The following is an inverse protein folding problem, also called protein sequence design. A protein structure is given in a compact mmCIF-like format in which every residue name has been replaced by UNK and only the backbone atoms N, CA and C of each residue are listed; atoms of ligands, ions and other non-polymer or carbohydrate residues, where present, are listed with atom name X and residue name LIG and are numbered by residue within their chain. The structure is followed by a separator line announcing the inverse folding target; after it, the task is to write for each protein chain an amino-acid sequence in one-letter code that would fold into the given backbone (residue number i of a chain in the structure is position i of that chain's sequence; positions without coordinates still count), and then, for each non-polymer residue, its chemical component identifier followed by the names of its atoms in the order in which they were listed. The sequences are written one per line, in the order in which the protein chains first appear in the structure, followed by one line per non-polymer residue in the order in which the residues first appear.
data_IF_626489262989
#
_entry.id   IF_626489262989
#
_cell.length_a   1.000
_cell.length_b   1.000
_cell.length_c   1.000
_cell.angle_alpha   90.00
_cell.angle_beta   90.00
_cell.angle_gamma   90.00
#
_symmetry.space_group_name_H-M   'P 1'
#
loop_
_entity.id
_entity.type
_entity.pdbx_description
1 polymer ?
#
# COMPACT_ATOMS: atom_id res chain seq x y z
N UNK A 1 -13.22 23.53 6.01
CA UNK A 1 -14.06 22.48 6.25
C UNK A 1 -13.15 22.24 4.53
N UNK A 2 -12.04 21.16 3.92
CA UNK A 2 -11.73 21.07 3.03
C UNK A 2 -12.73 20.07 2.21
N UNK A 3 -12.97 20.62 0.87
CA UNK A 3 -14.00 19.95 0.18
C UNK A 3 -12.80 18.91 -1.08
N UNK A 4 -13.28 18.26 -1.22
CA UNK A 4 -12.79 17.10 -2.24
C UNK A 4 -13.72 16.29 -3.15
N UNK A 5 -13.33 16.51 -4.57
CA UNK A 5 -14.04 15.97 -6.03
C UNK A 5 -13.27 14.40 -6.09
N UNK A 6 -14.20 13.38 -5.31
CA UNK A 6 -13.68 11.90 -5.33
C UNK A 6 -13.96 11.68 -6.51
N UNK A 7 -14.36 12.29 -7.93
CA UNK A 7 -14.05 11.58 -9.24
C UNK A 7 -12.81 12.36 -9.72
N UNK A 8 -11.97 13.03 -9.48
CA UNK A 8 -10.77 13.61 -9.86
C UNK A 8 -9.53 13.09 -10.14
N UNK A 9 -8.82 12.63 -11.27
CA UNK A 9 -8.06 12.04 -11.71
C UNK A 9 -8.51 10.65 -11.69
N UNK A 10 -7.66 9.56 -11.42
CA UNK A 10 -8.18 7.81 -11.21
C UNK A 10 -9.73 7.98 -11.00
N UNK A 11 -10.23 8.88 -10.47
CA UNK A 11 -11.87 8.47 -9.66
C UNK A 11 -11.97 7.31 -8.59
N UNK A 12 -10.66 6.85 -8.10
CA UNK A 12 -10.52 5.31 -7.55
C UNK A 12 -10.78 5.64 -5.95
N UNK A 13 -10.98 4.42 -5.22
CA UNK A 13 -10.47 4.90 -3.80
C UNK A 13 -9.38 5.44 -3.00
N UNK A 14 -8.50 5.89 -3.75
CA UNK A 14 -7.64 5.78 -3.19
C UNK A 14 -7.48 7.66 -2.95
N UNK A 15 -8.23 8.63 -3.66
CA UNK A 15 -8.10 9.72 -3.34
C UNK A 15 -9.14 9.61 -2.01
N UNK A 16 -9.83 8.89 -1.11
CA UNK A 16 -10.78 9.07 -0.37
C UNK A 16 -10.28 8.58 1.06
N UNK A 17 -9.07 7.79 1.02
CA UNK A 17 -8.18 6.76 1.76
C UNK A 17 -6.95 8.82 2.40
N UNK A 18 -6.53 9.10 1.17
CA UNK A 18 -5.39 10.27 1.34
C UNK A 18 -6.58 11.00 1.65
N UNK A 19 -7.59 11.70 1.22
CA UNK A 19 -7.96 12.71 1.75
C UNK A 19 -8.21 12.35 3.54
N UNK A 20 -8.63 11.81 3.89
CA UNK A 20 -9.50 10.88 5.04
C UNK A 20 -8.37 10.87 6.02
N UNK A 21 -7.14 10.64 5.45
CA UNK A 21 -5.74 9.98 6.57
C UNK A 21 -5.08 11.49 6.63
N UNK A 22 -5.26 12.55 5.44
CA UNK A 22 -4.76 13.49 5.91
C UNK A 22 -5.53 14.57 6.33
N UNK A 23 -6.39 14.12 6.42
CA UNK A 23 -7.75 15.06 7.43
C UNK A 23 -7.47 14.70 8.74
N UNK A 24 -7.01 13.53 9.37
CA UNK A 24 -6.94 13.27 10.51
C UNK A 24 -5.44 13.42 11.00
N UNK A 25 -4.11 13.78 10.11
CA UNK A 25 -3.13 13.97 10.40
C UNK A 25 -3.06 15.42 10.65
N UNK A 26 -3.93 16.59 9.90
CA UNK A 26 -3.81 17.64 10.29
C UNK A 26 -4.79 18.26 10.81
N UNK A 27 -5.91 17.28 11.32
CA UNK A 27 -6.86 18.00 12.21
C UNK A 27 -7.95 18.76 11.19
N UNK A 28 -7.92 19.29 10.05
CA UNK A 28 -8.98 19.27 9.49
C UNK A 28 -10.01 18.78 8.55
N UNK A 29 -11.24 19.18 9.22
CA UNK A 29 -11.83 18.17 8.87
C UNK A 29 -12.35 18.31 7.29
N UNK A 30 -13.12 17.25 6.34
CA UNK A 30 -12.91 16.93 4.91
C UNK A 30 -14.17 16.26 5.17
N UNK A 31 -15.39 16.91 3.76
CA UNK A 31 -15.90 16.68 2.74
C UNK A 31 -15.83 15.90 1.42
N UNK A 32 -16.13 14.75 1.01
CA UNK A 32 -15.73 14.36 -0.30
C UNK A 32 -16.73 13.70 -1.04
N UNK A 33 -16.97 14.54 -2.16
CA UNK A 33 -18.20 14.62 -3.32
C UNK A 33 -18.01 13.81 -3.84
N UNK A 34 -19.01 13.16 -4.86
CA UNK A 34 -19.01 11.86 -6.03
C UNK A 34 -18.03 11.15 -6.45
N UNK A 35 -17.74 10.32 -4.77
CA UNK A 35 -16.94 9.35 -4.91
C UNK A 35 -16.92 7.95 -5.85
N UNK A 36 -16.41 8.20 -6.54
CA UNK A 36 -15.81 6.67 -7.63
C UNK A 36 -17.15 6.86 -8.46
N UNK A 37 -17.69 8.02 -8.72
CA UNK A 37 -18.30 8.57 -9.90
C UNK A 37 -18.58 7.22 -11.35
N UNK A 38 -17.09 7.64 -11.65
CA UNK A 38 -16.67 6.76 -12.96
C UNK A 38 -16.33 5.54 -12.95
N UNK A 39 -16.48 4.72 -12.04
CA UNK A 39 -16.57 3.44 -11.64
C UNK A 39 -17.82 2.82 -12.09
N UNK A 40 -17.55 1.60 -12.67
CA UNK A 40 -18.56 0.33 -12.58
C UNK A 40 -19.79 0.29 -11.60
N UNK A 41 -19.20 0.29 -10.63
CA UNK A 41 -19.94 0.33 -8.88
C UNK A 41 -19.61 1.90 -8.55
N UNK A 42 -20.43 3.20 -8.67
CA UNK A 42 -19.90 4.12 -7.70
C UNK A 42 -19.99 4.09 -6.29
N UNK A 43 -19.28 5.12 -5.61
CA UNK A 43 -19.57 4.63 -4.49
C UNK A 43 -18.26 4.42 -3.64
N UNK A 44 -18.78 4.51 -2.12
CA UNK A 44 -18.09 3.83 -1.31
C UNK A 44 -18.01 2.20 -1.50
N UNK A 45 -17.04 1.33 -1.40
CA UNK A 45 -17.03 0.07 -1.71
C UNK A 45 -16.55 -0.33 -0.35
N UNK A 46 -17.45 -1.40 0.38
CA UNK A 46 -16.75 -2.06 1.68
C UNK A 46 -15.83 -1.69 2.76
N UNK A 47 -14.45 -1.80 1.49
CA UNK A 47 -13.25 -1.80 1.90
C UNK A 47 -12.69 -0.08 2.30
N UNK A 48 -13.72 0.80 1.76
CA UNK A 48 -13.50 2.26 2.12
C UNK A 48 -14.08 2.16 3.29
N UNK A 49 -15.34 1.69 3.41
CA UNK A 49 -16.05 2.28 4.82
C UNK A 49 -15.64 1.74 5.46
N UNK A 50 -14.67 0.43 6.19
CA UNK A 50 -14.40 -0.06 6.83
C UNK A 50 -12.82 0.74 7.28
N UNK A 51 -11.95 1.04 6.37
CA UNK A 51 -10.60 1.79 6.18
C UNK A 51 -11.19 3.37 7.03
N UNK A 52 -12.24 4.36 6.59
CA UNK A 52 -12.92 5.05 7.71
C UNK A 52 -13.30 4.74 8.94
N UNK A 53 -14.44 3.84 8.74
CA UNK A 53 -14.72 3.96 10.19
C UNK A 53 -13.45 3.03 11.34
N UNK A 54 -12.52 2.38 11.03
CA UNK A 54 -11.48 2.11 11.83
C UNK A 54 -10.82 3.87 11.90
N UNK A 55 -10.59 4.33 11.23
CA UNK A 55 -9.90 5.67 11.37
C UNK A 55 -10.29 6.60 12.64
N UNK A 56 -11.91 6.67 11.96
CA UNK A 56 -12.67 7.39 12.77
C UNK A 56 -13.22 7.11 13.93
N UNK A 57 -12.75 5.59 14.59
CA UNK A 57 -12.46 5.27 15.81
C UNK A 57 -11.45 5.39 16.50
N UNK A 58 -10.64 5.55 16.02
CA UNK A 58 -8.99 5.90 16.43
C UNK A 58 -9.16 7.19 16.77
N UNK A 59 -9.39 8.50 15.88
CA UNK A 59 -9.57 9.76 16.40
C UNK A 59 -10.61 10.14 16.55
N UNK A 60 -11.51 9.55 17.01
CA UNK A 60 -13.23 9.72 17.62
C UNK A 60 -13.83 10.75 16.73
N UNK A 61 -13.76 10.61 15.49
CA UNK A 61 -14.20 11.69 14.71
C UNK A 61 -15.90 11.60 14.48
N UNK A 62 -16.15 13.07 14.06
CA UNK A 62 -17.60 12.50 14.03
C UNK A 62 -17.50 12.90 12.24
N UNK A 63 -18.56 11.48 12.00
CA UNK A 63 -18.67 11.48 10.51
C UNK A 63 -20.74 11.19 10.17
N UNK A 64 -20.67 11.32 8.75
CA UNK A 64 -21.58 11.32 8.07
C UNK A 64 -21.09 10.77 6.57
N UNK A 65 -22.48 10.29 6.14
CA UNK A 65 -22.47 9.32 4.57
C UNK A 65 -21.35 7.85 4.65
N UNK A 66 -20.78 7.34 5.85
CA UNK A 66 -19.98 6.17 5.68
C UNK A 66 -20.54 4.56 5.71
N UNK A 67 -21.09 5.22 4.74
CA UNK A 67 -21.98 3.47 4.02
C UNK A 67 -21.89 3.18 2.83
N UNK A 68 -21.50 2.04 2.66
CA UNK A 68 -21.61 1.27 1.21
C UNK A 68 -22.41 1.67 0.46
N UNK A 69 -22.00 2.43 -0.78
CA UNK A 69 -22.70 3.08 -2.32
C UNK A 69 -22.78 4.98 -1.83
N UNK A 70 -22.60 5.29 -0.80
CA UNK A 70 -22.27 6.34 -0.79
C UNK A 70 -21.51 6.95 -1.35
N UNK A 71 -21.89 8.19 -2.19
CA UNK A 71 -21.18 9.14 -2.70
C UNK A 71 -20.58 10.53 -2.39
N UNK A 72 -21.56 10.89 -0.82
CA UNK A 72 -20.76 12.05 -0.66
C UNK A 72 -20.54 11.50 0.96
N UNK A 73 -19.44 11.54 1.58
CA UNK A 73 -18.73 12.08 3.02
C UNK A 73 -18.10 13.06 3.78
N UNK A 74 -18.88 13.06 4.72
CA UNK A 74 -18.54 13.77 6.15
C UNK A 74 -17.42 12.94 7.10
N UNK A 75 -15.94 14.15 7.58
CA UNK A 75 -15.06 13.70 8.11
C UNK A 75 -14.68 14.43 8.85
N UNK A 76 -14.68 14.44 10.47
CA UNK A 76 -14.22 15.41 11.44
C UNK A 76 -13.47 14.67 12.63
N UNK A 77 -12.00 14.60 12.27
CA UNK A 77 -11.72 14.19 13.16
C UNK A 77 -10.90 14.93 14.53
N UNK A 78 -10.91 14.17 15.56
CA UNK A 78 -10.28 14.53 17.08
C UNK A 78 -9.18 13.76 17.28
N UNK A 79 -8.85 13.62 18.08
CA UNK A 79 -7.98 13.38 18.94
C UNK A 79 -7.45 12.18 18.42
N UNK A 80 -5.99 11.18 17.96
CA UNK A 80 -5.96 10.61 17.68
C UNK A 80 -5.19 9.64 18.74
N UNK A 81 -5.64 8.42 19.20
CA UNK A 81 -5.61 7.82 20.58
C UNK A 81 -4.46 6.69 20.18
N UNK A 82 -3.79 6.49 21.36
CA UNK A 82 -2.63 5.02 20.95
C UNK A 82 -3.42 3.79 21.87
N UNK A 83 -2.75 3.31 21.46
CA UNK A 83 -3.75 1.86 22.00
C UNK A 83 -3.55 0.46 21.41
N UNK A 84 -4.31 -0.54 21.77
CA UNK A 84 -5.00 -1.59 20.80
C UNK A 84 -6.16 -1.79 20.34
N UNK A 85 -6.26 -2.32 18.72
CA UNK A 85 -7.28 -1.84 17.67
C UNK A 85 -7.52 -3.09 17.30
N UNK A 86 -8.80 -3.98 17.30
CA UNK A 86 -9.00 -4.71 16.23
C UNK A 86 -9.90 -4.19 15.24
N UNK A 87 -9.27 -4.53 13.78
CA UNK A 87 -9.92 -4.20 12.78
C UNK A 87 -10.42 -5.46 11.89
N UNK A 88 -11.55 -5.76 11.83
CA UNK A 88 -11.98 -6.92 10.87
C UNK A 88 -12.76 -5.91 9.51
N UNK A 89 -12.11 -6.45 8.41
CA UNK A 89 -12.60 -6.40 6.97
C UNK A 89 -14.26 -7.06 6.59
N UNK A 90 -13.98 -8.29 7.25
CA UNK A 90 -15.04 -8.85 6.99
C UNK A 90 -15.57 -9.93 5.54
N UNK A 91 -14.59 -9.44 4.63
CA UNK A 91 -13.95 -10.07 3.36
C UNK A 91 -12.95 -9.91 3.05
N UNK A 92 -12.66 -10.62 1.80
CA UNK A 92 -11.11 -10.40 1.26
C UNK A 92 -10.75 -8.89 0.72
N UNK A 93 -11.32 -8.05 1.57
CA UNK A 93 -10.76 -6.38 0.96
C UNK A 93 -9.61 -6.37 1.84
N UNK A 94 -8.49 -5.49 1.01
CA UNK A 94 -7.05 -5.75 1.08
C UNK A 94 -6.75 -5.38 2.58
N UNK A 95 -5.70 -5.96 3.53
CA UNK A 95 -5.35 -5.29 4.49
C UNK A 95 -4.43 -4.17 4.71
N UNK A 96 -3.63 -4.40 3.52
CA UNK A 96 -2.28 -3.23 3.04
C UNK A 96 -3.01 -2.35 2.93
N UNK A 97 -4.48 -1.50 1.72
CA UNK A 97 -4.76 -0.66 1.69
C UNK A 97 -5.68 0.23 2.87
N UNK A 98 -5.85 -0.94 3.85
CA UNK A 98 -6.55 -0.22 5.09
C UNK A 98 -5.48 0.06 5.64
N UNK A 99 -3.76 -0.06 6.42
CA UNK A 99 -3.23 0.26 6.61
C UNK A 99 -2.35 1.55 6.25
N UNK A 100 -2.60 1.46 4.65
CA UNK A 100 -1.66 2.66 4.48
C UNK A 100 -2.80 3.67 4.55
N UNK A 101 -3.78 3.86 4.50
CA UNK A 101 -4.93 4.57 4.90
C UNK A 101 -4.91 5.21 6.32
N UNK A 102 -3.92 4.16 7.12
CA UNK A 102 -4.23 4.93 8.53
C UNK A 102 -3.12 5.18 9.15
N UNK A 103 -2.18 4.31 8.38
CA UNK A 103 -0.53 4.81 9.10
C UNK A 103 -0.21 6.42 9.07
N UNK A 104 -0.20 7.29 7.70
CA UNK A 104 0.26 8.33 8.29
C UNK A 104 -0.46 9.00 9.46
N UNK A 105 -2.07 8.77 9.74
CA UNK A 105 -2.26 9.07 10.98
C UNK A 105 -1.80 8.66 12.09
N UNK A 106 -1.74 7.47 12.64
CA UNK A 106 -1.20 6.92 13.46
C UNK A 106 0.18 7.28 14.36
N UNK A 107 1.04 7.90 12.66
CA UNK A 107 2.24 8.36 13.63
C UNK A 107 2.03 9.88 14.59
N UNK A 108 0.98 10.00 14.36
CA UNK A 108 0.03 11.00 15.52
C UNK A 108 -0.43 10.87 16.88
N UNK A 109 -0.69 9.50 17.12
CA UNK A 109 -1.19 9.25 18.01
C UNK A 109 -0.37 9.62 19.72
N UNK A 110 -1.13 9.56 20.45
CA UNK A 110 -0.61 10.09 21.56
C UNK A 110 0.17 8.72 22.80
N UNK A 111 0.03 7.60 22.07
CA UNK A 111 0.66 6.79 22.47
C UNK A 111 1.33 5.51 21.20
N UNK A 112 1.81 4.51 21.43
CA UNK A 112 2.27 3.29 20.75
C UNK A 112 0.53 2.45 20.46
N UNK A 113 1.09 2.51 18.94
CA UNK A 113 -0.43 1.14 18.65
C UNK A 113 -0.30 0.11 18.43
N UNK A 114 -0.87 -1.16 18.59
CA UNK A 114 -0.97 -2.42 17.81
C UNK A 114 -2.34 -2.56 17.76
N UNK A 115 -2.41 -3.26 16.96
CA UNK A 115 -3.42 -3.16 15.52
C UNK A 115 -3.67 -4.54 14.69
N UNK A 116 -4.87 -5.64 15.13
CA UNK A 116 -5.00 -6.98 14.99
C UNK A 116 -5.80 -6.22 13.43
N UNK A 117 -5.47 -6.93 12.00
CA UNK A 117 -5.98 -6.96 11.11
C UNK A 117 -6.37 -8.09 10.54
N UNK A 118 -7.85 -8.12 10.60
CA UNK A 118 -8.21 -9.60 9.46
C UNK A 118 -8.82 -9.33 8.08
N UNK A 119 -8.73 -9.62 7.18
CA UNK A 119 -8.88 -9.68 5.58
C UNK A 119 -7.85 -10.36 4.87
N UNK A 120 -8.23 -9.71 3.45
CA UNK A 120 -7.03 -10.23 2.36
C UNK A 120 -6.00 -9.58 2.33
N UNK A 121 -4.69 -10.39 2.85
CA UNK A 121 -3.15 -10.27 2.33
C UNK A 121 -2.78 -10.19 1.14
N UNK A 122 -2.99 -11.04 -0.06
CA UNK A 122 -2.36 -11.34 -1.09
C UNK A 122 -3.75 -11.12 -2.08
N UNK A 123 -4.10 -10.35 -2.72
CA UNK A 123 -5.77 -9.87 -3.23
C UNK A 123 -5.37 -8.88 -4.23
N UNK A 124 -6.17 -8.78 -5.43
CA UNK A 124 -5.69 -8.18 -6.86
C UNK A 124 -5.68 -6.48 -6.26
N UNK A 125 -5.50 -5.74 -7.21
CA UNK A 125 -5.28 -4.16 -7.20
C UNK A 125 -4.76 -3.49 -5.60
N UNK A 126 -4.39 -4.01 -4.86
CA UNK A 126 -3.77 -3.83 -4.08
C UNK A 126 -2.35 -4.57 -3.72
N UNK A 127 -1.13 -4.04 -2.92
CA UNK A 127 -0.01 -4.42 -2.58
C UNK A 127 -0.36 -5.82 -1.72
N UNK A 128 0.72 -6.87 -2.08
CA UNK A 128 0.67 -8.15 -0.91
C UNK A 128 1.51 -7.83 0.40
N UNK A 129 1.15 -8.68 1.13
CA UNK A 129 1.63 -7.69 2.64
C UNK A 129 2.89 -8.77 2.24
N UNK A 130 3.99 -9.30 1.72
CA UNK A 130 4.69 -9.10 1.99
C UNK A 130 5.58 -7.37 0.87
N UNK A 131 4.75 -6.82 0.15
CA UNK A 131 5.44 -5.76 -0.54
C UNK A 131 5.43 -4.92 0.28
N UNK A 132 4.21 -4.73 1.24
CA UNK A 132 4.34 -4.13 2.43
C UNK A 132 5.09 -3.88 3.66
N UNK A 133 5.45 -5.30 3.92
CA UNK A 133 6.85 -5.79 4.57
C UNK A 133 8.11 -5.30 4.11
N UNK A 134 8.53 -5.72 2.98
CA UNK A 134 9.90 -5.33 2.68
C UNK A 134 9.99 -4.24 1.55
N UNK A 135 9.34 -3.73 0.94
CA UNK A 135 9.33 -2.32 0.56
C UNK A 135 8.75 -1.45 1.15
N UNK A 136 7.58 -1.24 1.52
CA UNK A 136 6.78 -0.27 2.10
C UNK A 136 7.06 0.34 2.99
N UNK A 137 7.06 -0.44 4.11
CA UNK A 137 7.93 -0.17 5.47
C UNK A 137 9.41 0.29 5.71
N UNK A 138 10.49 -0.23 4.70
CA UNK A 138 11.72 -0.20 4.89
C UNK A 138 11.76 1.47 4.24
N UNK A 139 10.64 1.57 2.62
CA UNK A 139 11.21 2.95 2.60
C UNK A 139 10.52 4.07 3.87
N UNK A 140 9.40 3.89 4.43
CA UNK A 140 9.13 4.57 5.59
C UNK A 140 9.95 4.76 6.60
N UNK A 141 10.56 3.58 6.70
CA UNK A 141 11.68 3.96 7.68
C UNK A 141 12.65 4.74 7.53
N UNK A 142 12.56 5.31 6.11
CA UNK A 142 13.75 6.37 5.75
C UNK A 142 13.51 8.23 6.27
N UNK A 143 11.87 8.23 6.78
CA UNK A 143 11.07 9.45 6.97
C UNK A 143 11.20 9.15 8.54
N UNK A 144 12.09 8.02 9.05
CA UNK A 144 12.00 7.78 10.62
C UNK A 144 10.77 6.80 11.19
N UNK A 145 10.02 6.80 10.73
CA UNK A 145 8.56 5.46 11.07
C UNK A 145 9.32 4.47 11.27
N UNK A 146 9.11 4.15 12.97
CA UNK A 146 9.05 2.78 13.17
C UNK A 146 7.69 2.41 13.73
N UNK A 147 7.69 1.33 12.44
CA UNK A 147 6.36 0.07 12.84
C UNK A 147 7.20 -0.88 11.81
N UNK A 148 6.08 -2.19 12.36
CA UNK A 148 6.36 -3.53 11.91
C UNK A 148 5.47 -4.23 11.61
N UNK A 149 5.06 -4.74 11.07
CA UNK A 149 4.01 -5.46 10.38
C UNK A 149 4.46 -7.56 10.56
N UNK A 150 3.67 -8.33 11.35
CA UNK A 150 3.69 -9.45 11.47
C UNK A 150 2.82 -10.04 11.25
N UNK A 151 2.93 -10.97 10.03
CA UNK A 151 1.97 -11.72 9.38
C UNK A 151 1.43 -13.22 9.66
N UNK A 152 0.88 -13.35 10.73
CA UNK A 152 0.10 -14.20 10.94
C UNK A 152 -0.35 -15.71 10.63
N UNK A 153 -1.46 -15.18 9.42
CA UNK A 153 -2.10 -16.00 8.52
C UNK A 153 -2.49 -14.70 7.38
N UNK A 154 -2.14 -15.61 6.19
CA UNK A 154 -1.98 -15.61 4.57
C UNK A 154 -3.37 -15.29 4.24
N UNK A 155 -4.15 -14.39 3.81
CA UNK A 155 -5.86 -14.82 3.51
C UNK A 155 -6.02 -14.13 1.93
N UNK A 156 -6.74 -14.77 1.01
CA UNK A 156 -6.90 -15.00 -0.13
C UNK A 156 -8.53 -14.89 -0.40
N UNK A 157 -8.40 -13.96 -1.71
CA UNK A 157 -9.77 -14.04 -2.25
C UNK A 157 -10.51 -15.06 -2.68
N UNK A 158 -11.81 -16.05 -2.22
CA UNK A 158 -12.82 -14.60 -1.77
C UNK A 158 -13.20 -14.66 -0.41
N UNK A 159 -12.58 -15.54 0.36
CA UNK A 159 -13.07 -15.54 1.83
C UNK A 159 -11.89 -14.34 2.61
N UNK A 160 -10.82 -13.98 2.63
CA UNK A 160 -9.95 -13.17 3.16
C UNK A 160 -9.26 -14.35 4.18
N UNK A 161 -9.48 -14.28 5.77
CA UNK A 161 -9.90 -14.58 6.82
C UNK A 161 -7.73 -14.48 7.10
N UNK A 162 -7.53 -13.66 5.83
CA UNK A 162 -5.67 -13.50 6.93
C UNK A 162 -6.04 -12.55 7.75
N UNK A 163 -4.93 -12.50 8.97
CA UNK A 163 -4.52 -11.83 9.59
C UNK A 163 -2.96 -10.94 9.80
N UNK A 164 -2.82 -9.83 9.72
CA UNK A 164 -1.41 -9.25 10.65
C UNK A 164 -1.30 -8.50 11.85
N UNK A 165 -0.36 -8.38 12.37
CA UNK A 165 -0.50 -7.22 13.24
C UNK A 165 0.59 -6.44 12.81
N UNK A 166 0.18 -4.66 13.30
CA UNK A 166 0.48 -3.89 12.53
C UNK A 166 1.13 -3.37 14.16
N UNK A 167 2.26 -2.84 14.36
CA UNK A 167 2.85 -2.15 15.31
C UNK A 167 3.24 -1.04 14.75
N UNK A 168 2.79 0.10 15.47
CA UNK A 168 3.24 1.45 15.16
C UNK A 168 3.88 2.52 16.42
N UNK A 169 5.24 3.01 16.63
CA UNK A 169 5.31 3.97 17.71
C UNK A 169 5.58 5.51 17.11
N UNK A 170 4.33 6.33 17.79
CA UNK A 170 4.60 7.82 17.37
C UNK A 170 5.45 8.17 17.11
N UNK A 171 5.79 9.34 15.63
CA UNK A 171 7.34 9.81 15.90
C UNK A 171 6.62 10.69 14.66
N UNK A 172 7.82 11.99 14.90
CA UNK A 172 7.69 13.26 14.02
C UNK A 172 8.67 12.84 12.89
N UNK A 173 7.75 12.85 11.61
CA UNK A 173 8.77 12.45 10.32
C UNK A 173 9.82 13.28 9.90
N UNK A 174 10.68 12.86 9.49
CA UNK A 174 11.70 13.56 8.95
C UNK A 174 12.11 13.73 7.08
N UNK A 175 12.15 14.78 6.59
CA UNK A 175 12.91 14.71 5.27
C UNK A 175 13.62 13.43 4.83
N UNK A 176 13.48 12.91 3.91
CA UNK A 176 14.34 11.81 3.45
C UNK A 176 14.33 12.00 1.82
N UNK A 177 15.37 11.73 1.79
CA UNK A 177 16.08 11.72 0.15
C UNK A 177 16.58 10.29 -0.19
N UNK A 178 15.51 9.71 -0.68
CA UNK A 178 15.73 8.11 -1.13
C UNK A 178 16.57 8.32 -2.28
N UNK A 179 17.80 7.54 -2.71
CA UNK A 179 18.55 7.32 -3.59
C UNK A 179 18.79 5.71 -3.94
N UNK A 180 19.01 5.58 -5.73
CA UNK A 180 19.08 4.34 -5.96
C UNK A 180 20.26 3.60 -5.45
N UNK A 181 19.55 2.12 -4.70
CA UNK A 181 20.51 1.43 -4.67
C UNK A 181 21.51 1.03 -5.54
N UNK A 182 22.76 0.39 -5.87
CA UNK A 182 23.14 0.20 -6.88
C UNK A 182 22.68 -1.58 -6.70
N UNK A 183 22.77 -1.87 -8.15
CA UNK A 183 21.92 -3.63 -8.46
C UNK A 183 21.87 -4.17 -7.81
N UNK A 184 21.23 -4.18 -6.87
CA UNK A 184 21.33 -5.37 -5.53
C UNK A 184 21.02 -6.83 -5.91
N UNK A 185 21.24 -7.93 -4.86
CA UNK A 185 20.71 -9.27 -4.83
C UNK A 185 19.03 -8.82 -4.90
N UNK A 186 18.71 -9.38 -5.48
CA UNK A 186 16.78 -9.50 -5.09
C UNK A 186 16.45 -10.79 -4.39
N UNK A 187 15.21 -10.51 -3.47
CA UNK A 187 15.03 -10.99 -2.71
C UNK A 187 13.20 -11.28 -3.22
N UNK A 188 13.33 -12.48 -2.37
CA UNK A 188 11.51 -13.16 -3.05
C UNK A 188 11.10 -13.52 -1.76
N UNK A 189 9.91 -14.18 -2.19
CA UNK A 189 9.16 -14.98 -0.95
C UNK A 189 7.81 -15.06 -2.16
N UNK A 190 7.87 -16.57 -2.53
CA UNK A 190 6.59 -17.22 -2.73
C UNK A 190 5.96 -18.16 -2.14
N UNK A 191 4.59 -18.17 -2.13
CA UNK A 191 3.65 -18.58 -0.79
C UNK A 191 2.52 -19.63 -1.87
N UNK A 192 2.19 -20.58 -0.91
CA UNK A 192 1.11 -21.27 -1.54
C UNK A 192 0.17 -21.76 0.01
N UNK A 193 -1.40 -21.87 -0.44
CA UNK A 193 -2.00 -21.84 0.59
C UNK A 193 -3.15 -22.87 0.17
N UNK A 194 -3.20 -24.17 0.83
CA UNK A 194 -4.36 -25.20 0.41
C UNK A 194 -3.66 -25.30 -1.03
N UNK A 195 -2.79 -25.62 -1.45
CA UNK A 195 -2.17 -26.09 -2.51
C UNK A 195 -1.00 -27.00 -2.61
N UNK A 196 -0.69 -27.58 -3.25
CA UNK A 196 0.60 -28.70 -3.31
C UNK A 196 2.09 -27.67 -3.05
N UNK A 197 2.75 -28.29 -2.74
CA UNK A 197 3.84 -27.42 -2.13
C UNK A 197 4.96 -26.87 -3.57
N UNK A 198 4.62 -27.50 -4.41
CA UNK A 198 5.21 -27.79 -5.82
C UNK A 198 4.54 -26.32 -6.61
N UNK A 199 3.58 -25.94 -6.07
CA UNK A 199 3.10 -24.37 -6.80
C UNK A 199 4.04 -23.22 -6.53
N UNK A 200 4.24 -23.42 -5.47
CA UNK A 200 5.33 -22.25 -4.89
C UNK A 200 6.93 -22.22 -5.24
N UNK A 201 7.13 -23.69 -5.44
CA UNK A 201 8.27 -24.40 -6.08
C UNK A 201 8.45 -23.70 -7.29
N UNK A 202 7.42 -23.85 -8.15
CA UNK A 202 7.55 -23.70 -9.82
C UNK A 202 7.30 -22.02 -9.57
N UNK A 203 6.96 -21.44 -9.27
CA UNK A 203 6.45 -19.92 -9.07
C UNK A 203 7.77 -19.82 -8.95
N UNK A 204 8.72 -19.94 -7.74
CA UNK A 204 10.19 -19.10 -7.40
C UNK A 204 10.85 -19.39 -8.53
N UNK A 205 11.19 -21.07 -9.15
CA UNK A 205 12.15 -21.51 -9.68
C UNK A 205 12.62 -20.36 -11.21
N UNK A 206 10.81 -20.31 -11.45
CA UNK A 206 10.61 -19.84 -12.76
C UNK A 206 10.69 -17.91 -12.73
N UNK A 207 10.75 -17.68 -11.36
CA UNK A 207 11.11 -16.19 -11.52
C UNK A 207 12.60 -15.53 -11.42
N UNK A 208 13.36 -17.12 -10.63
CA UNK A 208 14.96 -16.99 -10.40
C UNK A 208 15.61 -16.92 -11.78
N UNK A 209 14.88 -18.15 -12.38
CA UNK A 209 15.61 -18.36 -13.63
C UNK A 209 15.90 -17.02 -14.89
N UNK A 210 14.34 -16.76 -14.57
CA UNK A 210 14.19 -14.89 -15.57
C UNK A 210 14.69 -14.17 -15.02
N UNK A 211 14.99 -14.00 -13.05
CA UNK A 211 15.86 -12.76 -13.00
C UNK A 211 17.79 -12.80 -13.24
N UNK A 212 18.04 -14.08 -13.22
CA UNK A 212 19.41 -14.72 -13.31
C UNK A 212 19.15 -14.00 -14.95
N UNK A 213 18.82 -14.72 -15.86
CA UNK A 213 19.06 -14.30 -17.95
C UNK A 213 19.06 -13.31 -17.97
N UNK A 214 17.90 -12.00 -16.80
CA UNK A 214 18.83 -10.49 -16.98
C UNK A 214 19.91 -10.06 -16.10
N UNK A 215 20.55 -11.04 -15.54
CA UNK A 215 21.83 -10.90 -14.79
C UNK A 215 21.69 -9.82 -13.51
N UNK A 216 20.52 -10.33 -12.79
CA UNK A 216 19.93 -10.02 -11.40
C UNK A 216 20.08 -11.70 -10.68
N UNK A 217 20.91 -11.31 -9.76
CA UNK A 217 21.11 -12.63 -8.76
C UNK A 217 20.33 -12.64 -7.90
N UNK A 218 19.32 -14.01 -7.74
CA UNK A 218 18.23 -13.75 -7.16
C UNK A 218 18.02 -14.95 -5.34
N UNK A 219 17.49 -13.90 -4.57
CA UNK A 219 17.12 -15.89 -3.75
C UNK A 219 15.64 -15.22 -3.48
N UNK A 220 14.99 -16.54 -3.59
CA UNK A 220 13.57 -16.93 -2.79
C UNK A 220 13.16 -17.47 -2.21
N UNK A 221 12.44 -17.42 -1.00
CA UNK A 221 12.14 -18.16 -0.17
C UNK A 221 10.62 -18.83 -1.17
N UNK A 222 10.13 -20.24 -0.36
CA UNK A 222 9.08 -20.80 -0.71
C UNK A 222 8.39 -20.94 0.58
N UNK A 223 6.97 -20.40 0.96
CA UNK A 223 6.32 -20.82 1.86
C UNK A 223 4.94 -21.62 1.47
N UNK A 224 4.25 -22.44 2.22
CA UNK A 224 3.34 -23.86 1.77
C UNK A 224 2.32 -23.69 3.23
N UNK A 225 1.27 -23.77 3.35
CA UNK A 225 0.77 -23.62 4.71
C UNK A 225 -0.96 -24.32 4.25
N UNK A 226 -1.25 -24.94 5.04
CA UNK A 226 -2.77 -25.17 4.97
C UNK A 226 -3.02 -23.89 5.80
N UNK A 227 -4.37 -23.56 5.17
CA UNK A 227 -4.71 -22.28 5.86
C UNK A 227 -6.33 -22.29 5.43
N UNK A 228 -7.16 -21.48 5.90
CA UNK A 228 -8.96 -21.15 6.04
C UNK A 228 -8.61 -20.66 4.26
N UNK A 229 -8.10 -20.18 3.81
CA UNK A 229 -7.87 -19.90 2.27
C UNK A 229 -7.29 -20.34 1.34
N UNK A 230 -8.03 -20.65 0.17
CA UNK A 230 -6.85 -20.91 -1.07
C UNK A 230 -6.26 -19.91 -1.95
N UNK A 231 -5.01 -19.85 -2.18
CA UNK A 231 -4.33 -19.03 -2.97
C UNK A 231 -2.83 -19.63 -3.19
N UNK A 232 -2.37 -18.72 -3.96
CA UNK A 232 -0.42 -18.72 -4.02
C UNK A 232 -0.32 -16.99 -4.61
N UNK A 233 0.84 -16.98 -4.50
CA UNK A 233 1.87 -15.76 -5.00
C UNK A 233 3.26 -15.31 -4.76
N UNK A 234 3.95 -14.30 -5.12
CA UNK A 234 5.06 -14.37 -5.23
C UNK A 234 5.30 -13.25 -4.80
N UNK A 235 5.72 -12.67 -4.32
CA UNK A 235 7.00 -11.05 -3.99
C UNK A 235 8.01 -11.01 -4.32
N UNK A 236 8.48 -10.30 -5.13
CA UNK A 236 9.86 -9.93 -5.21
C UNK A 236 10.57 -9.24 -5.10
N UNK A 237 11.55 -8.49 -4.56
CA UNK A 237 11.91 -7.05 -4.08
C UNK A 237 13.20 -7.02 -4.26
N UNK A 238 14.28 -5.27 -4.45
CA UNK A 238 15.59 -4.95 -4.63
C UNK A 238 15.43 -3.45 -3.98
N UNK A 239 15.93 -3.41 -2.76
CA UNK A 239 15.78 -1.67 -2.26
C UNK A 239 14.38 -1.73 -1.82
N UNK A 240 14.07 -0.51 -2.06
CA UNK A 240 12.62 0.28 -2.65
C UNK A 240 11.56 -0.37 -4.06
N UNK A 241 12.63 -1.18 -5.01
CA UNK A 241 11.48 -1.54 -5.51
C UNK A 241 11.11 -2.94 -5.44
N UNK A 242 9.89 -3.03 -5.96
CA UNK A 242 8.81 -4.60 -5.90
C UNK A 242 8.41 -4.85 -6.75
N UNK A 243 7.81 -6.24 -6.94
CA UNK A 243 6.97 -6.54 -8.15
C UNK A 243 6.32 -7.74 -7.23
N UNK A 244 4.89 -8.04 -8.03
CA UNK A 244 3.98 -9.57 -7.28
C UNK A 244 3.09 -9.84 -8.51
N UNK A 245 2.58 -10.88 -8.02
CA UNK A 245 1.76 -11.43 -9.00
C UNK A 245 1.41 -13.32 -8.43
N UNK A 246 -0.17 -12.95 -8.48
CA UNK A 246 -0.81 -13.28 -7.43
C UNK A 246 -1.37 -14.85 -8.79
N UNK A 247 -1.45 -16.17 -8.11
CA UNK A 247 -1.78 -17.38 -8.85
C UNK A 247 -3.55 -17.22 -9.00
N UNK A 248 -3.98 -17.96 -9.46
CA UNK A 248 -5.32 -17.84 -9.93
C UNK A 248 -5.77 -18.96 -11.01
N UNK A 249 -6.89 -19.40 -10.52
CA UNK A 249 -7.45 -20.82 -11.73
C UNK A 249 -6.81 -21.18 -12.79
N UNK A 250 -6.43 -21.60 -12.85
CA UNK A 250 -6.26 -22.11 -14.65
C UNK A 250 -4.57 -21.47 -14.96
N UNK A 251 -4.45 -20.49 -14.06
CA UNK A 251 -3.07 -19.84 -14.52
C UNK A 251 -1.97 -20.96 -13.61
N UNK A 252 -1.00 -21.41 -14.82
CA UNK A 252 0.24 -22.20 -14.55
C UNK A 252 1.07 -21.15 -13.17
N UNK A 253 1.60 -21.99 -12.54
CA UNK A 253 2.49 -21.58 -11.57
C UNK A 253 4.04 -20.52 -12.16
N UNK A 254 4.46 -21.14 -13.03
CA UNK A 254 5.35 -20.52 -13.73
C UNK A 254 4.74 -19.60 -13.95
N UNK A 255 3.81 -18.94 -15.01
CA UNK A 255 3.52 -17.80 -15.80
C UNK A 255 3.54 -16.76 -14.36
N UNK A 256 2.85 -17.13 -13.28
CA UNK A 256 3.03 -16.64 -11.79
C UNK A 256 4.15 -15.97 -11.28
N UNK A 257 5.68 -17.05 -11.50
CA UNK A 257 6.56 -16.38 -11.29
C UNK A 257 7.55 -15.33 -12.56
N UNK A 258 7.20 -16.02 -13.70
CA UNK A 258 7.42 -15.15 -14.87
C UNK A 258 7.12 -13.41 -14.86
N UNK A 259 5.81 -13.38 -14.32
CA UNK A 259 5.31 -12.31 -14.58
C UNK A 259 5.65 -11.15 -13.20
N UNK A 260 5.95 -11.25 -12.43
CA UNK A 260 6.54 -10.73 -11.01
C UNK A 260 7.60 -10.69 -11.53
N UNK A 261 8.98 -11.15 -12.06
CA UNK A 261 10.34 -11.22 -12.14
C UNK A 261 10.12 -9.95 -13.26
N UNK A 262 9.79 -10.45 -14.48
CA UNK A 262 9.14 -9.51 -15.61
C UNK A 262 9.20 -8.12 -15.04
N UNK A 263 7.66 -7.81 -14.58
CA UNK A 263 7.64 -6.68 -13.83
C UNK A 263 8.71 -6.03 -12.63
N UNK A 264 9.55 -6.58 -12.13
CA UNK A 264 10.35 -6.26 -11.20
C UNK A 264 11.60 -5.77 -12.16
N UNK A 265 12.13 -6.73 -13.02
CA UNK A 265 13.17 -6.11 -14.13
C UNK A 265 12.72 -4.77 -15.10
N UNK A 266 11.93 -5.15 -15.24
CA UNK A 266 11.34 -3.72 -15.78
C UNK A 266 11.72 -2.22 -14.61
N UNK A 267 11.45 -2.56 -13.69
CA UNK A 267 11.48 -0.90 -12.53
C UNK A 267 13.28 -1.38 -12.34
N UNK A 268 14.22 -2.53 -12.07
CA UNK A 268 15.20 -2.19 -11.79
C UNK A 268 16.04 -1.70 -13.05
N UNK A 269 15.71 -1.99 -14.21
CA UNK A 269 16.06 -1.48 -15.45
C UNK A 269 15.91 -0.01 -15.55
N UNK A 270 15.35 0.83 -14.98
CA UNK A 270 14.49 2.28 -14.94
C UNK A 270 15.82 3.52 -14.25
N UNK A 271 16.89 2.81 -13.63
CA UNK A 271 17.72 3.11 -13.02
C UNK A 271 17.45 4.52 -11.62
N UNK A 272 15.68 4.35 -11.91
CA UNK A 272 15.50 4.66 -10.61
C UNK A 272 15.37 4.08 -8.70
N UNK A 273 14.96 5.33 -7.94
CA UNK A 273 14.92 5.05 -6.64
C UNK A 273 14.33 3.71 -5.90
N UNK A 274 12.64 4.23 -6.56
CA UNK A 274 11.11 3.29 -6.35
C UNK A 274 10.93 2.91 -7.25
N UNK A 275 9.96 1.96 -7.52
CA UNK A 275 9.11 1.09 -8.30
C UNK A 275 7.90 2.49 -8.10
N UNK A 276 7.01 1.93 -9.61
CA UNK A 276 6.19 3.33 -9.95
C UNK A 276 5.12 3.17 -8.50
N UNK A 277 4.67 1.87 -7.85
CA UNK A 277 3.87 2.28 -6.75
C UNK A 277 4.27 2.54 -5.62
N UNK A 278 5.49 2.69 -5.38
CA UNK A 278 6.09 2.72 -3.87
C UNK A 278 5.96 4.35 -4.16
N UNK A 279 6.12 4.74 -5.75
CA UNK A 279 6.53 6.15 -6.08
C UNK A 279 4.90 7.12 -5.76
N UNK A 280 3.53 6.02 -6.26
CA UNK A 280 2.42 6.65 -5.21
C UNK A 280 1.91 7.00 -3.79
N UNK A 281 2.61 5.60 -3.10
CA UNK A 281 2.51 5.35 -1.85
C UNK A 281 3.19 6.40 -0.81
N UNK A 282 4.20 6.49 -1.25
CA UNK A 282 4.99 7.93 -0.66
C UNK A 282 4.74 9.17 -0.50
N UNK A 283 3.67 9.36 -1.44
CA UNK A 283 3.08 10.73 -1.57
C UNK A 283 2.84 11.11 0.00
N UNK A 284 2.05 10.84 0.59
CA UNK A 284 1.40 11.98 1.88
C UNK A 284 2.95 11.36 2.97
N UNK A 285 3.88 11.26 3.22
CA UNK A 285 4.71 10.95 3.36
C UNK A 285 5.50 12.44 2.95
N UNK A 286 6.22 12.07 1.84
CA UNK A 286 6.73 13.30 1.13
C UNK A 286 6.22 14.66 1.05
N UNK A 287 4.54 14.79 1.26
CA UNK A 287 4.23 15.82 1.67
C UNK A 287 4.36 16.25 2.63
N UNK A 288 3.73 15.52 3.95
CA UNK A 288 4.47 15.73 5.28
C UNK A 288 5.67 16.03 5.91
N UNK A 289 6.41 15.66 5.29
CA UNK A 289 8.08 15.78 5.71
C UNK A 289 9.20 16.47 4.91
N UNK A 290 8.97 16.68 3.81
CA UNK A 290 9.85 16.84 2.67
C UNK A 290 10.88 15.80 1.89
N UNK A 291 11.44 16.09 1.20
CA UNK A 291 12.80 14.90 0.36
C UNK A 291 12.44 15.08 -0.47
N UNK A 292 12.74 13.79 -1.25
CA UNK A 292 12.92 13.53 -2.67
C UNK A 292 12.91 12.13 -2.88
N UNK A 293 12.80 11.41 -4.11
CA UNK A 293 13.05 10.08 -5.02
C UNK A 293 12.43 10.42 -6.11
N UNK A 294 13.03 9.26 -6.90
CA UNK A 294 13.02 9.21 -8.11
C UNK A 294 12.15 7.49 -8.58
N UNK A 295 10.90 7.76 -9.56
CA UNK A 295 10.54 6.91 -10.31
C UNK A 295 10.71 6.60 -11.64
N UNK A 296 10.12 5.56 -12.48
CA UNK A 296 10.27 5.03 -14.11
C UNK A 296 9.70 6.76 -14.37
N UNK A 297 7.79 6.58 -14.08
CA UNK A 297 7.43 7.54 -14.22
C UNK A 297 6.50 8.23 -13.43
N UNK A 298 5.80 9.10 -13.47
CA UNK A 298 4.61 9.50 -12.29
C UNK A 298 3.38 8.82 -13.25
N UNK A 299 2.64 7.65 -12.21
CA UNK A 299 1.49 7.19 -12.04
C UNK A 299 0.51 8.02 -12.22
N UNK A 300 -1.00 8.08 -13.13
CA UNK A 300 -2.56 8.94 -12.86
C UNK A 300 -2.32 8.67 -10.78
N UNK A 301 -2.39 7.63 -10.42
CA UNK A 301 -2.52 7.55 -8.96
C UNK A 301 -1.24 8.25 -8.12
N UNK A 302 0.13 8.54 -8.46
CA UNK A 302 0.70 9.13 -7.87
C UNK A 302 0.17 10.89 -7.96
N UNK A 303 -0.22 11.40 -9.08
CA UNK A 303 -0.90 12.32 -9.53
C UNK A 303 -2.02 13.19 -8.91
N UNK A 304 -3.12 11.95 -8.66
CA UNK A 304 -4.07 12.20 -7.53
C UNK A 304 -3.58 12.09 -6.30
N UNK A 305 -2.42 11.62 -5.77
CA UNK A 305 -2.06 11.55 -4.01
C UNK A 305 -1.54 13.32 -4.31
N UNK A 306 -0.60 13.75 -4.89
CA UNK A 306 -0.39 14.97 -5.22
C UNK A 306 -1.04 16.35 -5.07
N UNK A 307 -1.85 16.06 -5.65
CA UNK A 307 -3.12 16.88 -5.80
C UNK A 307 -3.94 17.06 -4.68
N UNK A 308 -4.52 15.62 -3.89
CA UNK A 308 -5.10 15.17 -2.58
C UNK A 308 -4.73 15.86 -1.63
N UNK A 309 -2.89 15.74 -1.75
CA UNK A 309 -2.46 15.71 -0.81
C UNK A 309 -2.27 17.92 -0.40
N UNK A 310 -1.86 18.76 -1.86
CA UNK A 310 -2.44 20.12 -1.75
C UNK A 310 -3.42 20.42 -1.42
N UNK A 311 -4.35 19.98 -1.38
CA UNK A 311 -5.52 20.53 -0.61
C UNK A 311 -5.74 20.51 1.14
N UNK A 312 -4.22 20.05 1.70
CA UNK A 312 -4.53 19.84 3.14
C UNK A 312 -3.31 20.66 3.96
N UNK A 313 -1.75 20.37 3.10
CA UNK A 313 -0.92 20.68 3.13
C UNK A 313 -0.28 21.74 2.11
N UNK A 314 0.62 23.09 2.90
CA UNK A 314 1.33 24.09 1.83
C UNK A 314 2.40 23.36 1.36
N UNK A 315 2.95 22.36 1.54
CA UNK A 315 4.06 21.85 0.91
C UNK A 315 3.86 21.73 -0.40
N UNK A 316 4.78 22.18 -1.62
CA UNK A 316 4.40 21.22 -3.24
C UNK A 316 5.15 20.71 -3.33
N UNK A 317 4.95 19.45 -3.96
CA UNK A 317 5.40 18.22 -4.33
C UNK A 317 5.88 18.61 -5.81
N UNK A 318 6.59 19.03 -6.83
CA UNK A 318 6.96 18.95 -8.11
C UNK A 318 7.76 18.07 -8.48
N UNK A 319 7.36 17.91 -9.84
CA UNK A 319 7.71 16.71 -11.05
C UNK A 319 8.92 17.46 -11.82
N UNK A 320 10.01 16.74 -12.08
CA UNK A 320 10.89 17.00 -13.21
C UNK A 320 11.00 15.39 -13.63
N UNK A 321 10.67 15.59 -15.04
CA UNK A 321 10.99 14.44 -15.64
C UNK A 321 11.50 14.54 -16.73
N UNK A 322 12.65 13.69 -17.13
CA UNK A 322 13.89 13.43 -18.20
C UNK A 322 13.56 11.54 -18.61
N UNK A 323 14.64 10.86 -18.23
CA UNK A 323 14.32 9.73 -18.66
C UNK A 323 13.74 8.92 -17.81
N UNK A 324 13.83 9.20 -16.44
CA UNK A 324 12.91 9.15 -14.78
C UNK A 324 12.12 10.54 -14.23
N UNK A 325 11.25 10.28 -13.32
CA UNK A 325 10.70 11.44 -12.83
C UNK A 325 11.57 11.80 -11.31
N UNK A 326 11.68 12.40 -11.46
CA UNK A 326 11.99 13.27 -9.95
C UNK A 326 11.00 13.62 -9.20
N UNK A 327 10.56 13.16 -7.76
CA UNK A 327 9.58 13.84 -7.14
C UNK A 327 10.10 14.55 -6.07
N UNK A 328 10.06 16.08 -6.04
CA UNK A 328 10.82 16.46 -4.97
C UNK A 328 9.75 17.35 -4.23
N UNK A 329 9.79 17.58 -2.85
CA UNK A 329 8.66 18.61 -1.99
C UNK A 329 9.77 19.72 -1.27
N UNK A 330 9.13 20.95 -1.83
CA UNK A 330 9.56 21.96 -1.42
C UNK A 330 8.49 22.63 -0.12
#
# INVERSE_FOLDING_TARGET
MIEIDGSYGEGGGQIVRTAVSLSAVTGKPVCIRRIRQGRPKPGLAPQHVQAITALAGICSAKTSGIEPGSMQITFAPGKIRGGSYSVEIGTAGSVTLLMQCLLPALLKADGPIVMDVHGGTDVRWSPTVDYFRHVFLPALGCFGVKASLDLRQRGYYPKGQGLVILRVEPVALQPAHLSAAPKGRVYGISHSGNLPEHVAQRQAESAVQLLEQAGFAAEVATESHRLPSMGSGITLWSGFMGASSLGERGLPAEMVGRKAAEDLITELESMSTVDIHLADQLIPYLALAGGSYTAREASSHAMTNIWTAGHFLERKISLFTEDITKFEAH
#
